data_IF_233214709510
#
_entry.id   IF_233214709510
#
_cell.length_a   1.000
_cell.length_b   1.000
_cell.length_c   1.000
_cell.angle_alpha   90.00
_cell.angle_beta   90.00
_cell.angle_gamma   90.00
#
_symmetry.space_group_name_H-M   'P 1'
#
loop_
_entity.id
_entity.type
_entity.pdbx_description
1 polymer ?
#
# COMPACT_ATOMS: atom_id res chain seq x y z
N UNK A 1 31.01 -7.63 3.71
CA UNK A 1 29.48 -7.10 4.15
C UNK A 1 28.32 -8.57 3.38
N UNK A 2 27.54 -9.19 4.75
CA UNK A 2 26.84 -10.20 3.74
C UNK A 2 25.94 -9.71 2.99
N UNK A 3 25.09 -10.69 2.29
CA UNK A 3 23.88 -10.53 1.61
C UNK A 3 22.57 -9.88 2.12
N UNK A 4 22.71 -10.84 4.02
CA UNK A 4 21.88 -10.37 4.87
C UNK A 4 21.83 -8.76 5.25
N UNK A 5 22.62 -8.27 5.45
CA UNK A 5 22.60 -7.13 6.03
C UNK A 5 22.36 -5.93 4.98
N UNK A 6 22.65 -6.07 3.80
CA UNK A 6 22.00 -4.66 3.00
C UNK A 6 20.53 -5.10 2.84
N UNK A 7 20.07 -6.48 2.73
CA UNK A 7 18.55 -7.27 2.88
C UNK A 7 18.06 -6.50 4.15
N UNK A 8 18.74 -6.17 5.26
CA UNK A 8 18.19 -5.88 6.51
C UNK A 8 18.26 -4.32 6.35
N UNK A 9 19.31 -3.46 5.73
CA UNK A 9 18.80 -2.23 5.83
C UNK A 9 18.14 -1.95 5.09
N UNK A 10 18.17 -2.65 3.88
CA UNK A 10 16.78 -2.24 2.97
C UNK A 10 15.36 -2.61 3.66
N UNK A 11 15.02 -3.56 4.16
CA UNK A 11 13.73 -3.64 4.69
C UNK A 11 14.16 -2.52 5.57
N UNK A 12 14.35 -2.17 6.38
CA UNK A 12 14.11 -1.56 7.46
C UNK A 12 13.93 0.53 7.47
N UNK A 13 14.69 0.48 5.90
CA UNK A 13 14.63 1.43 5.08
C UNK A 13 13.31 1.81 4.59
N UNK A 14 12.72 0.57 3.73
CA UNK A 14 11.53 0.52 3.46
C UNK A 14 9.97 0.26 4.64
N UNK A 15 10.14 -0.29 5.61
CA UNK A 15 9.31 -0.03 6.75
C UNK A 15 9.06 1.37 7.33
N UNK A 16 10.25 1.97 7.41
CA UNK A 16 10.51 3.18 8.23
C UNK A 16 9.76 4.29 7.16
N UNK A 17 10.16 4.26 6.06
CA UNK A 17 9.55 4.96 4.89
C UNK A 17 7.99 4.48 4.54
N UNK A 18 7.34 3.68 4.65
CA UNK A 18 5.77 3.34 4.56
C UNK A 18 5.44 3.80 5.52
N UNK A 19 5.86 4.34 7.33
CA UNK A 19 5.26 3.96 8.28
C UNK A 19 5.03 5.69 8.08
N UNK A 20 5.95 6.46 7.87
CA UNK A 20 6.33 8.16 7.55
C UNK A 20 4.88 8.41 6.39
N UNK A 21 4.82 7.23 5.13
CA UNK A 21 4.02 8.24 4.12
C UNK A 21 2.30 7.51 4.75
N UNK A 22 2.70 6.86 5.98
CA UNK A 22 1.05 6.77 6.87
C UNK A 22 0.54 7.68 7.66
N UNK A 23 1.76 7.92 7.99
CA UNK A 23 1.30 9.50 9.15
C UNK A 23 1.21 10.93 8.37
N UNK A 24 1.72 10.51 6.98
CA UNK A 24 1.42 12.35 6.04
C UNK A 24 0.17 12.43 5.56
N UNK A 25 -0.61 11.13 5.28
CA UNK A 25 -1.98 10.90 5.03
C UNK A 25 -2.63 11.08 5.93
N UNK A 26 -2.41 11.16 6.88
CA UNK A 26 -3.60 11.17 8.32
C UNK A 26 -3.67 12.45 8.99
N UNK A 27 -4.61 13.55 8.33
CA UNK A 27 -4.59 15.43 9.14
C UNK A 27 -5.50 14.87 10.00
N UNK A 28 -6.81 13.92 10.18
CA UNK A 28 -7.96 13.91 10.92
C UNK A 28 -8.43 12.54 11.13
N UNK A 29 -8.30 12.06 12.02
CA UNK A 29 -8.05 10.54 12.51
C UNK A 29 -9.53 10.46 13.25
N UNK A 30 -9.97 9.28 12.40
CA UNK A 30 -11.01 8.32 13.47
C UNK A 30 -10.69 7.57 14.49
N UNK A 31 -11.53 7.50 15.65
CA UNK A 31 -10.82 6.45 16.61
C UNK A 31 -10.20 4.56 16.20
N UNK A 32 -10.67 4.44 15.13
CA UNK A 32 -10.06 3.32 14.93
C UNK A 32 -9.08 3.22 14.22
N UNK A 33 -8.69 4.76 13.32
CA UNK A 33 -7.66 4.55 12.64
C UNK A 33 -6.38 5.19 13.23
N UNK A 34 -6.94 5.61 14.44
CA UNK A 34 -5.76 6.48 15.51
C UNK A 34 -4.94 4.72 16.54
N UNK A 35 -6.37 4.05 16.82
CA UNK A 35 -5.94 2.70 17.42
C UNK A 35 -4.43 2.30 16.31
N UNK A 36 -4.87 1.86 14.79
CA UNK A 36 -4.37 1.48 13.85
C UNK A 36 -3.07 1.96 13.22
N UNK A 37 -3.12 3.38 13.57
CA UNK A 37 -1.45 4.10 14.05
C UNK A 37 -1.07 3.83 15.15
N UNK A 38 -0.91 3.17 16.39
CA UNK A 38 -1.07 3.49 17.00
C UNK A 38 -0.03 1.73 17.73
N UNK A 39 -1.00 0.73 16.60
CA UNK A 39 -0.38 -0.40 16.57
C UNK A 39 0.40 -0.80 15.47
N UNK A 40 0.75 0.27 14.53
CA UNK A 40 1.74 0.40 13.65
C UNK A 40 3.39 1.42 14.52
N UNK A 41 2.95 2.46 15.10
CA UNK A 41 3.71 2.90 15.86
C UNK A 41 4.32 1.44 16.89
N UNK A 42 3.81 0.52 17.00
CA UNK A 42 4.13 -0.18 18.64
C UNK A 42 5.01 -1.08 17.46
N UNK A 43 4.49 -1.59 16.24
CA UNK A 43 5.53 -2.13 15.39
C UNK A 43 6.89 -1.59 14.91
N UNK A 44 6.93 -0.07 14.75
CA UNK A 44 7.79 0.03 14.09
C UNK A 44 9.02 0.55 15.52
N UNK A 45 8.68 0.56 16.52
CA UNK A 45 9.40 0.28 17.82
C UNK A 45 10.26 -0.71 18.06
N UNK A 46 9.25 -2.06 18.13
CA UNK A 46 10.31 -3.60 18.06
C UNK A 46 10.60 -3.71 16.78
N UNK A 47 10.04 -3.16 16.01
CA UNK A 47 11.63 -2.74 14.26
C UNK A 47 12.53 -2.34 14.58
N UNK A 48 12.79 -1.13 15.44
CA UNK A 48 13.88 -0.12 15.51
C UNK A 48 14.88 -0.59 16.66
N UNK A 49 14.31 -1.44 17.64
CA UNK A 49 14.78 -2.46 19.21
C UNK A 49 15.66 -2.80 18.41
N UNK A 50 14.98 -4.22 17.54
CA UNK A 50 15.74 -5.30 16.81
C UNK A 50 16.93 -4.27 15.65
N UNK A 51 16.86 -3.52 15.37
CA UNK A 51 17.46 -2.89 14.04
C UNK A 51 18.28 -2.54 15.21
N UNK A 52 18.47 -1.93 16.12
CA UNK A 52 19.54 -1.47 17.23
C UNK A 52 20.87 -2.45 17.63
N UNK A 53 19.07 -3.49 17.77
CA UNK A 53 20.14 -4.86 18.77
C UNK A 53 21.38 -5.19 17.38
N UNK A 54 21.13 -5.44 16.19
CA UNK A 54 21.45 -5.73 14.92
C UNK A 54 23.08 -4.72 14.70
N UNK A 55 22.96 -3.45 15.07
CA UNK A 55 24.09 -2.38 14.60
C UNK A 55 25.56 -2.82 15.12
N UNK A 56 25.51 -3.63 15.93
CA UNK A 56 26.53 -3.89 16.69
C UNK A 56 27.22 -5.06 15.90
N UNK A 57 26.38 -5.90 14.88
CA UNK A 57 27.03 -6.72 13.94
C UNK A 57 28.20 -5.87 12.59
N UNK A 58 27.92 -4.98 12.74
CA UNK A 58 28.05 -4.02 11.48
C UNK A 58 28.81 -2.69 11.87
N UNK A 59 28.35 -1.60 12.78
CA UNK A 59 28.87 -0.53 12.92
C UNK A 59 29.91 -0.83 13.82
N UNK A 60 30.91 0.05 13.62
CA UNK A 60 31.95 0.91 14.11
C UNK A 60 32.16 0.79 16.05
N UNK A 61 32.77 -0.22 16.54
CA UNK A 61 31.60 0.77 18.21
C UNK A 61 31.58 2.15 18.52
N UNK A 62 33.18 2.77 17.96
CA UNK A 62 32.93 4.07 17.74
C UNK A 62 31.74 5.15 17.30
N UNK A 63 31.34 4.48 15.67
CA UNK A 63 30.43 4.97 15.50
C UNK A 63 28.70 4.71 16.27
N UNK A 64 28.91 3.77 17.64
CA UNK A 64 27.74 3.20 18.15
C UNK A 64 27.67 4.19 19.97
N UNK A 65 28.74 4.41 20.38
CA UNK A 65 28.96 5.53 20.88
C UNK A 65 28.46 6.95 20.83
N UNK A 66 28.77 7.46 19.46
CA UNK A 66 28.72 8.89 19.23
C UNK A 66 27.01 8.96 19.89
N UNK A 67 26.82 10.02 20.24
CA UNK A 67 25.86 10.46 20.27
C UNK A 67 24.77 11.47 19.23
N UNK A 68 23.91 10.97 18.73
CA UNK A 68 23.33 11.50 17.78
C UNK A 68 21.97 12.08 18.50
N UNK A 69 21.50 13.28 17.99
CA UNK A 69 20.45 14.41 17.83
C UNK A 69 19.11 13.35 18.09
N UNK A 70 18.48 12.49 19.29
CA UNK A 70 17.09 11.42 18.94
C UNK A 70 15.95 13.05 19.10
N UNK A 71 14.98 11.78 18.30
CA UNK A 71 13.77 12.58 18.20
C UNK A 71 12.89 12.22 19.54
N UNK A 72 11.62 12.36 20.30
CA UNK A 72 11.19 11.46 21.14
C UNK A 72 9.83 10.87 20.22
N UNK A 73 9.60 10.97 18.61
CA UNK A 73 8.79 10.16 18.23
C UNK A 73 9.57 9.35 17.23
N UNK A 74 9.06 8.00 17.71
CA UNK A 74 9.83 6.92 17.02
C UNK A 74 9.90 7.32 15.05
N UNK A 75 9.26 7.29 14.43
CA UNK A 75 9.35 7.75 12.87
C UNK A 75 10.82 8.72 12.65
N UNK A 76 10.54 9.46 13.70
CA UNK A 76 11.96 10.50 13.48
C UNK A 76 12.96 10.19 13.72
N UNK A 77 13.04 9.40 14.90
CA UNK A 77 14.77 8.39 15.35
C UNK A 77 15.61 8.13 13.80
N UNK A 78 16.59 8.83 14.31
CA UNK A 78 17.50 8.44 13.11
C UNK A 78 17.88 6.66 13.24
N UNK A 79 18.06 6.32 12.17
CA UNK A 79 18.61 4.90 12.14
C UNK A 79 20.48 4.50 12.16
N UNK A 80 20.79 5.20 12.67
CA UNK A 80 22.18 5.94 12.65
C UNK A 80 22.88 5.11 11.88
N UNK A 81 22.30 5.12 10.61
CA UNK A 81 23.38 4.71 9.21
C UNK A 81 24.35 5.70 8.92
N UNK A 82 25.36 5.76 8.12
CA UNK A 82 26.40 6.74 7.72
C UNK A 82 26.22 7.91 7.02
N UNK A 83 24.70 8.27 6.62
CA UNK A 83 24.18 9.22 6.43
C UNK A 83 23.52 10.26 6.99
N UNK A 84 23.37 9.56 8.41
CA UNK A 84 23.46 10.20 9.96
C UNK A 84 24.29 11.01 10.39
N UNK A 85 25.21 10.55 10.11
CA UNK A 85 26.81 10.84 10.78
C UNK A 85 26.94 12.10 9.56
N UNK A 86 28.04 13.17 10.03
CA UNK A 86 28.70 14.22 9.42
C UNK A 86 29.55 13.26 8.46
N UNK A 87 30.05 13.93 7.83
CA UNK A 87 30.61 13.59 6.60
C UNK A 87 32.28 13.15 7.10
N UNK A 88 32.84 14.41 7.50
CA UNK A 88 33.90 14.39 8.28
C UNK A 88 34.56 13.72 9.44
N UNK A 89 33.23 13.12 9.91
CA UNK A 89 33.53 11.99 10.64
C UNK A 89 33.52 10.91 10.40
N UNK A 90 33.55 10.46 9.33
CA UNK A 90 33.65 9.20 8.33
C UNK A 90 34.94 8.40 8.99
N UNK A 91 36.21 9.01 8.42
CA UNK A 91 37.04 8.45 8.68
C UNK A 91 37.35 8.34 9.91
N UNK A 92 37.28 9.39 11.01
CA UNK A 92 37.45 9.02 12.27
C UNK A 92 36.68 7.95 13.11
N UNK A 93 35.22 7.66 12.28
CA UNK A 93 34.64 6.49 12.57
C UNK A 93 34.62 5.60 12.10
N UNK A 94 35.65 5.05 10.95
CA UNK A 94 35.57 3.85 10.23
C UNK A 94 34.71 3.39 9.31
N UNK A 95 33.60 4.63 9.12
CA UNK A 95 32.45 4.41 8.17
C UNK A 95 32.60 4.74 6.96
N UNK A 96 33.88 5.16 6.37
CA UNK A 96 34.10 5.11 4.94
C UNK A 96 33.49 4.23 4.21
N UNK A 97 33.58 2.61 3.94
CA UNK A 97 32.94 1.74 2.88
C UNK A 97 31.84 1.34 3.37
N UNK A 98 31.23 1.57 4.86
CA UNK A 98 29.95 1.34 4.55
C UNK A 98 29.18 2.59 4.07
N UNK A 99 29.66 4.11 3.97
CA UNK A 99 28.93 4.81 3.08
C UNK A 99 28.86 4.80 1.71
N UNK A 100 30.48 3.88 1.49
CA UNK A 100 30.00 3.32 0.20
C UNK A 100 28.98 3.22 -0.75
N UNK A 101 28.72 1.27 0.78
CA UNK A 101 27.75 0.59 0.39
C UNK A 101 26.16 1.06 0.32
N UNK A 102 26.14 2.42 1.48
CA UNK A 102 24.78 3.26 1.64
C UNK A 102 24.61 3.83 0.88
N UNK A 103 25.59 4.69 -0.01
CA UNK A 103 25.31 5.63 -1.30
C UNK A 103 24.77 4.54 -2.40
N UNK A 104 25.63 3.32 -2.46
CA UNK A 104 24.89 2.56 -3.89
C UNK A 104 23.42 1.64 -3.56
N UNK A 105 22.89 1.97 -2.07
CA UNK A 105 21.43 1.02 -1.76
C UNK A 105 20.77 2.29 -2.27
N UNK A 106 20.93 3.69 -1.65
CA UNK A 106 20.31 4.90 -1.63
C UNK A 106 19.82 5.31 -3.43
N UNK A 107 21.16 4.73 -4.41
CA UNK A 107 21.19 4.91 -6.12
C UNK A 107 20.09 4.20 -6.17
N UNK A 108 20.22 3.17 -5.91
CA UNK A 108 18.95 2.28 -5.99
C UNK A 108 17.71 2.35 -5.70
N UNK A 109 17.44 2.79 -4.51
CA UNK A 109 16.54 3.08 -3.99
C UNK A 109 16.18 4.19 -4.39
N UNK A 110 16.57 5.07 -4.74
CA UNK A 110 16.48 6.71 -6.06
C UNK A 110 15.29 6.40 -7.20
N UNK A 111 16.41 5.71 -8.02
CA UNK A 111 16.43 5.35 -9.13
C UNK A 111 14.57 4.08 -9.32
N UNK A 112 14.47 3.44 -8.28
CA UNK A 112 13.08 2.62 -8.27
C UNK A 112 11.56 3.17 -7.59
N UNK A 113 12.42 4.46 -7.17
CA UNK A 113 11.59 5.41 -6.33
C UNK A 113 11.17 6.31 -7.79
N UNK A 114 12.09 6.56 -8.20
CA UNK A 114 11.72 7.35 -9.66
C UNK A 114 11.04 6.74 -10.91
N UNK A 115 11.02 5.39 -10.71
CA UNK A 115 10.40 3.91 -11.76
C UNK A 115 8.69 4.26 -11.29
N UNK A 116 8.63 4.05 -10.20
CA UNK A 116 7.31 4.33 -9.35
C UNK A 116 6.75 5.71 -9.65
N UNK A 117 7.35 6.43 -9.38
CA UNK A 117 6.56 7.74 -9.49
C UNK A 117 6.18 8.27 -10.72
N UNK A 118 7.53 7.67 -12.08
CA UNK A 118 6.44 7.93 -13.17
C UNK A 118 5.63 7.18 -13.59
N UNK A 119 5.19 6.02 -13.22
CA UNK A 119 3.94 4.83 -13.25
C UNK A 119 3.18 5.79 -12.19
N UNK A 120 2.97 5.94 -11.65
CA UNK A 120 1.83 6.91 -10.35
C UNK A 120 1.92 8.24 -11.23
N UNK A 121 2.64 8.97 -12.04
CA UNK A 121 2.17 10.20 -13.08
C UNK A 121 1.40 9.73 -14.01
N UNK A 122 1.97 8.68 -14.58
CA UNK A 122 1.36 8.24 -16.19
C UNK A 122 -0.10 7.98 -15.54
N UNK A 123 -0.26 6.81 -14.80
CA UNK A 123 -1.58 6.51 -13.80
C UNK A 123 -2.56 7.63 -14.01
N UNK A 124 -2.30 8.54 -13.01
CA UNK A 124 -2.79 9.53 -12.48
C UNK A 124 -2.94 10.32 -14.04
N UNK A 125 -2.12 10.90 -14.57
CA UNK A 125 -2.68 11.39 -16.19
C UNK A 125 -3.69 10.96 -17.13
N UNK A 126 -3.84 9.55 -16.91
CA UNK A 126 -4.90 8.51 -17.37
C UNK A 126 -6.51 8.49 -16.90
N UNK A 127 -6.00 8.93 -15.32
CA UNK A 127 -7.15 8.95 -14.42
C UNK A 127 -8.52 10.33 -15.21
N UNK A 128 -7.14 11.81 -14.72
CA UNK A 128 -7.76 12.71 -15.08
C UNK A 128 -8.18 12.65 -16.39
N UNK A 129 -7.59 12.35 -17.39
CA UNK A 129 -8.17 12.01 -19.02
C UNK A 129 -9.90 11.92 -19.22
N UNK A 130 -9.61 10.35 -18.47
CA UNK A 130 -11.04 9.61 -18.29
C UNK A 130 -11.99 10.43 -17.88
N UNK A 131 -11.43 11.39 -16.80
CA UNK A 131 -12.73 11.96 -15.83
C UNK A 131 -13.04 13.08 -16.94
N UNK A 132 -12.26 13.15 -17.68
CA UNK A 132 -13.11 14.34 -18.99
C UNK A 132 -13.88 13.95 -19.88
N UNK A 133 -13.23 12.94 -20.28
CA UNK A 133 -14.19 12.38 -21.63
C UNK A 133 -15.80 11.18 -20.94
N UNK A 134 -15.67 11.09 -19.56
CA UNK A 134 -16.73 10.65 -18.55
C UNK A 134 -17.78 11.40 -18.25
N UNK A 135 -18.89 11.83 -19.13
CA UNK A 135 -20.10 12.58 -19.04
C UNK A 135 -21.12 11.78 -18.25
N UNK A 136 -21.05 12.21 -17.20
CA UNK A 136 -22.50 11.39 -16.20
C UNK A 136 -22.27 11.28 -14.72
N UNK A 137 -23.41 11.65 -13.88
CA UNK A 137 -23.46 11.15 -12.60
C UNK A 137 -22.57 11.81 -11.42
N UNK A 138 -23.36 12.15 -10.09
CA UNK A 138 -22.67 12.87 -9.20
C UNK A 138 -21.34 11.77 -8.77
N UNK A 139 -22.05 10.34 -8.52
CA UNK A 139 -21.47 9.20 -7.59
C UNK A 139 -20.31 8.74 -9.14
N UNK A 140 -20.40 9.29 -10.23
CA UNK A 140 -19.24 8.53 -11.00
C UNK A 140 -17.62 9.66 -10.84
N UNK A 141 -18.16 11.01 -10.84
CA UNK A 141 -17.59 12.40 -10.35
C UNK A 141 -16.89 11.54 -9.24
N UNK A 142 -17.62 11.25 -8.08
CA UNK A 142 -16.97 11.31 -6.60
C UNK A 142 -16.05 10.56 -6.68
N UNK A 143 -15.81 8.83 -7.21
CA UNK A 143 -15.29 7.74 -7.93
C UNK A 143 -14.19 8.11 -8.59
N UNK A 144 -14.55 9.07 -9.86
CA UNK A 144 -13.11 9.56 -10.61
C UNK A 144 -12.25 10.47 -9.59
N UNK A 145 -12.64 11.12 -8.79
CA UNK A 145 -12.05 11.68 -7.92
C UNK A 145 -11.36 11.37 -7.16
N UNK A 146 -11.73 10.30 -6.21
CA UNK A 146 -11.22 9.81 -5.42
C UNK A 146 -10.41 8.91 -6.10
N UNK A 147 -10.27 8.15 -6.88
CA UNK A 147 -9.15 7.54 -7.46
C UNK A 147 -8.02 8.14 -8.38
N UNK A 148 -8.17 9.56 -8.77
CA UNK A 148 -7.03 10.53 -8.60
C UNK A 148 -6.74 11.49 -7.67
N UNK A 149 -7.03 11.31 -6.49
CA UNK A 149 -6.55 11.81 -5.29
C UNK A 149 -5.42 10.90 -5.00
N UNK A 150 -5.93 9.24 -4.87
CA UNK A 150 -5.19 8.05 -4.36
C UNK A 150 -4.18 8.01 -5.36
N UNK A 151 -3.96 8.47 -6.66
CA UNK A 151 -2.92 8.25 -7.78
C UNK A 151 -2.11 9.72 -7.32
N UNK A 152 -2.80 10.65 -6.85
CA UNK A 152 -1.94 11.75 -6.13
C UNK A 152 -1.29 11.57 -4.95
N UNK A 153 -1.37 10.95 -4.00
CA UNK A 153 -0.69 10.24 -2.70
C UNK A 153 0.17 9.70 -3.13
N UNK A 154 -0.06 8.50 -4.34
CA UNK A 154 1.61 7.31 -4.62
C UNK A 154 2.13 8.70 -5.16
N UNK A 155 1.88 9.67 -6.03
CA UNK A 155 3.39 10.80 -6.68
C UNK A 155 3.84 11.08 -5.10
N UNK A 156 3.16 11.57 -4.25
CA UNK A 156 3.79 12.12 -3.31
C UNK A 156 4.70 11.71 -2.57
N UNK A 157 3.88 10.18 -2.34
CA UNK A 157 4.71 9.04 -1.69
C UNK A 157 6.14 8.96 -2.23
N UNK A 158 6.15 8.87 -3.71
CA UNK A 158 7.14 8.09 -4.31
C UNK A 158 8.40 9.64 -4.62
N UNK A 159 7.44 10.51 -4.63
CA UNK A 159 8.65 11.57 -4.67
C UNK A 159 9.31 12.38 -3.33
N UNK A 160 9.13 11.99 -2.09
CA UNK A 160 9.10 12.04 -0.89
C UNK A 160 10.55 10.87 -0.84
N UNK A 161 10.18 9.73 -0.99
CA UNK A 161 11.05 8.81 -1.03
C UNK A 161 12.31 9.17 -1.83
N UNK A 162 12.19 9.49 -3.12
CA UNK A 162 13.67 10.18 -3.85
C UNK A 162 14.30 10.81 -3.01
N UNK A 163 13.35 12.28 -2.40
CA UNK A 163 13.86 13.29 -2.26
C UNK A 163 14.56 13.09 -0.82
N UNK A 164 14.61 12.20 -0.08
CA UNK A 164 15.32 11.36 1.13
C UNK A 164 16.55 10.34 0.72
N UNK A 165 16.04 9.92 -0.13
CA UNK A 165 17.53 8.89 -1.41
C UNK A 165 18.58 9.78 -1.45
N UNK A 166 17.84 11.09 -2.11
CA UNK A 166 18.89 12.28 -2.65
C UNK A 166 19.50 12.65 -1.31
N UNK A 167 18.79 13.42 -0.38
CA UNK A 167 19.53 14.01 0.44
C UNK A 167 20.75 12.91 1.35
N UNK A 168 20.16 12.11 1.75
CA UNK A 168 20.60 10.99 2.06
C UNK A 168 22.12 10.80 1.31
N UNK A 169 21.94 10.59 -0.20
CA UNK A 169 23.28 10.60 -0.74
C UNK A 169 24.11 11.62 -0.89
N UNK A 170 23.16 13.10 -0.99
CA UNK A 170 24.27 14.48 -0.75
C UNK A 170 25.14 14.47 0.93
N UNK A 171 24.61 13.77 1.92
CA UNK A 171 25.90 13.66 2.73
C UNK A 171 26.55 12.67 2.59
N UNK A 172 26.57 11.58 2.12
CA UNK A 172 27.60 10.80 1.56
C UNK A 172 28.94 11.24 0.82
N UNK A 173 28.39 11.84 -0.73
CA UNK A 173 29.12 12.17 -1.24
C UNK A 173 29.17 13.70 -1.76
N UNK A 174 30.44 14.04 -2.15
CA UNK A 174 30.37 15.24 -2.60
C UNK A 174 29.57 15.61 -3.91
N UNK A 175 29.12 16.63 -4.22
CA UNK A 175 28.88 17.52 -5.24
C UNK A 175 29.78 16.95 -6.61
N UNK A 176 29.61 16.58 -7.49
CA UNK A 176 30.56 15.66 -8.64
C UNK A 176 30.43 17.27 -9.67
N UNK A 177 31.33 17.14 -10.75
CA UNK A 177 31.46 18.21 -11.89
C UNK A 177 29.87 18.55 -12.23
N UNK A 178 29.01 17.95 -11.83
CA UNK A 178 28.05 18.20 -12.90
C UNK A 178 26.67 18.89 -11.70
N UNK A 179 27.52 18.99 -10.32
CA UNK A 179 26.69 20.31 -9.48
C UNK A 179 25.62 18.85 -8.76
N UNK A 180 25.44 17.70 -9.29
CA UNK A 180 24.51 16.67 -8.72
C UNK A 180 25.57 15.45 -7.83
N UNK A 181 24.99 14.69 -6.95
CA UNK A 181 26.11 13.93 -6.35
C UNK A 181 26.55 12.59 -6.92
N UNK A 182 27.14 13.19 -7.91
CA UNK A 182 28.18 12.53 -8.63
C UNK A 182 27.94 11.10 -9.80
N UNK A 183 26.44 11.31 -10.40
CA UNK A 183 26.51 10.53 -11.20
C UNK A 183 25.37 10.95 -12.43
N UNK A 184 25.03 12.35 -12.82
CA UNK A 184 24.53 12.71 -13.89
C UNK A 184 23.44 12.82 -14.64
N UNK A 185 22.56 11.46 -13.82
CA UNK A 185 21.43 11.48 -14.10
C UNK A 185 20.37 11.82 -13.26
N UNK A 186 20.74 11.64 -12.61
CA UNK A 186 19.89 11.84 -11.19
C UNK A 186 20.12 13.00 -10.52
N UNK A 187 19.03 14.00 -10.78
CA UNK A 187 19.11 15.54 -10.04
C UNK A 187 17.85 15.77 -9.01
N UNK A 188 18.23 16.62 -8.31
CA UNK A 188 17.39 17.11 -7.23
C UNK A 188 15.68 17.13 -7.73
N UNK A 189 15.27 17.06 -7.45
CA UNK A 189 13.84 16.74 -7.80
C UNK A 189 12.49 18.02 -6.85
N UNK A 190 12.42 18.69 -7.64
CA UNK A 190 11.65 19.90 -7.54
C UNK A 190 10.12 19.59 -7.60
N UNK A 191 9.31 20.58 -7.43
CA UNK A 191 7.78 20.27 -7.34
C UNK A 191 7.39 20.61 -8.90
N UNK A 192 8.01 21.29 -9.55
CA UNK A 192 7.89 21.60 -10.96
C UNK A 192 8.39 20.69 -12.39
N UNK A 193 9.07 19.36 -11.18
CA UNK A 193 9.50 18.45 -11.91
C UNK A 193 8.05 17.38 -12.35
N UNK A 194 7.49 17.57 -11.29
CA UNK A 194 6.17 16.22 -11.30
C UNK A 194 4.77 16.87 -12.12
N UNK A 195 5.35 16.75 -13.40
CA UNK A 195 4.14 17.01 -14.70
C UNK A 195 4.24 16.03 -15.06
N UNK A 196 2.24 15.67 -15.02
CA UNK A 196 1.87 14.39 -15.68
C UNK A 196 2.00 14.97 -17.06
N UNK A 197 1.98 13.77 -17.97
CA UNK A 197 2.51 13.67 -19.27
C UNK A 197 1.57 14.55 -19.22
N UNK A 198 0.09 13.65 -19.78
CA UNK A 198 -1.11 14.25 -20.39
C UNK A 198 -1.27 15.79 -20.24
N UNK A 199 -0.87 16.96 -19.78
CA UNK A 199 -0.68 17.79 -19.62
C UNK A 199 0.65 19.22 -20.18
N UNK A 200 1.51 18.46 -20.50
CA UNK A 200 2.41 18.27 -20.95
C UNK A 200 2.41 18.52 -22.02
N UNK A 201 1.70 17.69 -23.07
CA UNK A 201 1.27 17.17 -24.28
C UNK A 201 0.31 18.46 -24.74
N UNK A 202 -0.95 18.63 -23.60
CA UNK A 202 -1.89 19.52 -23.93
C UNK A 202 -1.35 21.26 -23.86
N UNK A 203 -0.17 21.75 -23.14
CA UNK A 203 0.94 22.42 -23.46
C UNK A 203 1.27 22.49 -24.34
N UNK A 204 1.80 21.24 -25.57
CA UNK A 204 3.01 21.45 -26.18
C UNK A 204 1.62 21.66 -27.52
N UNK A 205 0.45 20.81 -27.46
CA UNK A 205 -0.42 20.91 -28.59
C UNK A 205 -0.89 22.54 -28.69
N UNK A 206 -1.29 23.24 -27.70
CA UNK A 206 -1.36 24.10 -27.69
C UNK A 206 -0.54 25.34 -28.55
N UNK A 207 0.54 25.39 -27.39
CA UNK A 207 1.82 26.37 -28.28
C UNK A 207 2.09 26.00 -30.22
N UNK A 208 2.07 24.59 -30.36
CA UNK A 208 1.72 24.55 -31.90
C UNK A 208 0.43 25.12 -32.43
N UNK A 209 -0.15 25.28 -32.04
CA UNK A 209 -1.47 25.60 -32.66
C UNK A 209 -1.26 27.69 -32.64
N UNK A 210 -1.05 28.29 -31.32
CA UNK A 210 -0.47 29.17 -31.57
C UNK A 210 0.45 30.15 -32.26
N UNK A 211 1.42 29.28 -32.49
CA UNK A 211 2.66 29.21 -33.37
C UNK A 211 3.77 30.14 -32.94
N UNK A 212 4.92 29.59 -33.14
CA UNK A 212 6.43 30.25 -32.91
C UNK A 212 6.35 31.72 -32.09
N UNK A 213 5.72 32.53 -32.64
CA UNK A 213 5.80 34.28 -32.28
C UNK A 213 5.07 34.33 -31.30
N UNK A 214 3.87 34.10 -31.30
CA UNK A 214 3.36 34.30 -29.46
C UNK A 214 3.70 33.28 -28.62
N UNK A 215 4.73 32.17 -29.05
CA UNK A 215 5.50 31.16 -28.33
C UNK A 215 6.60 32.29 -27.32
N UNK A 216 7.34 32.58 -28.67
CA UNK A 216 8.89 33.61 -28.30
C UNK A 216 7.95 34.95 -26.71
N UNK A 217 7.04 35.35 -27.09
CA UNK A 217 6.54 36.41 -26.73
C UNK A 217 6.52 36.16 -25.29
N UNK A 218 5.92 34.88 -25.63
CA UNK A 218 5.22 33.94 -23.93
C UNK A 218 6.52 33.93 -22.77
N UNK A 219 7.68 33.05 -23.44
CA UNK A 219 8.34 32.41 -23.24
C UNK A 219 9.08 33.32 -22.57
N UNK A 220 9.22 34.89 -23.24
CA UNK A 220 9.88 36.13 -22.56
C UNK A 220 9.26 36.36 -21.63
N UNK A 221 7.98 35.66 -20.85
CA UNK A 221 7.22 35.93 -20.16
C UNK A 221 7.24 34.85 -18.81
N UNK A 222 8.00 33.78 -19.49
CA UNK A 222 7.71 33.07 -18.09
C UNK A 222 7.00 31.92 -18.15
N UNK A 223 6.11 31.86 -19.40
CA UNK A 223 4.33 31.26 -20.07
C UNK A 223 4.47 30.88 -21.02
N UNK A 224 5.86 30.44 -21.87
CA UNK A 224 5.81 29.51 -22.69
C UNK A 224 5.82 27.96 -22.38
N UNK A 225 6.28 27.70 -23.68
CA UNK A 225 6.59 25.84 -23.52
C UNK A 225 7.18 25.62 -22.10
N UNK A 226 6.70 24.47 -22.11
CA UNK A 226 7.56 23.81 -20.82
C UNK A 226 8.40 22.99 -21.39
N UNK A 227 9.62 22.71 -21.03
CA UNK A 227 10.46 21.77 -21.30
C UNK A 227 10.08 20.00 -20.93
N UNK A 228 10.29 19.10 -21.40
CA UNK A 228 10.43 18.26 -20.60
C UNK A 228 11.21 17.52 -19.20
N UNK A 229 10.41 17.48 -18.41
CA UNK A 229 10.97 17.25 -16.92
C UNK A 229 12.17 16.19 -17.29
N UNK A 230 12.99 16.34 -16.19
CA UNK A 230 14.27 15.81 -16.49
C UNK A 230 14.03 14.35 -15.72
N UNK A 231 12.89 13.99 -15.00
CA UNK A 231 12.15 12.80 -14.67
C UNK A 231 12.24 11.52 -15.72
N UNK A 232 11.33 12.18 -16.88
CA UNK A 232 11.56 11.77 -18.41
C UNK A 232 12.37 11.58 -19.13
N UNK A 233 13.64 12.82 -19.67
CA UNK A 233 14.46 12.94 -19.63
C UNK A 233 15.28 11.50 -19.58
N UNK A 234 15.34 10.93 -18.58
CA UNK A 234 16.02 9.71 -18.19
C UNK A 234 16.04 8.42 -18.69
N UNK A 235 14.71 8.13 -19.42
CA UNK A 235 14.16 7.08 -20.33
C UNK A 235 15.04 7.70 -21.45
N UNK A 236 15.32 8.43 -22.38
CA UNK A 236 15.66 8.24 -23.31
C UNK A 236 17.58 8.95 -23.37
N UNK A 237 17.71 7.12 -24.12
CA UNK A 237 19.41 7.38 -23.92
C UNK A 237 19.90 8.29 -25.18
N UNK A 238 18.96 9.06 -25.94
CA UNK A 238 19.34 9.78 -26.96
C UNK A 238 18.72 11.40 -27.05
N UNK A 239 19.14 12.31 -27.92
CA UNK A 239 18.49 13.18 -28.49
C UNK A 239 16.80 13.36 -28.07
N UNK A 240 16.24 13.80 -27.26
CA UNK A 240 14.88 13.64 -26.92
C UNK A 240 14.15 14.34 -28.46
N UNK A 241 13.51 13.75 -29.04
CA UNK A 241 12.69 13.98 -30.40
C UNK A 241 11.27 14.28 -29.81
N UNK A 242 10.55 15.18 -30.06
CA UNK A 242 8.88 15.19 -29.94
C UNK A 242 8.39 13.57 -30.21
N UNK A 243 8.64 13.27 -31.52
CA UNK A 243 8.09 12.24 -31.66
C UNK A 243 8.16 10.95 -30.62
N UNK A 244 9.18 10.85 -30.50
CA UNK A 244 9.67 9.87 -29.58
C UNK A 244 9.44 9.96 -27.90
N UNK A 245 9.35 11.04 -28.11
CA UNK A 245 8.63 10.99 -26.50
C UNK A 245 6.86 10.86 -26.13
N UNK A 246 6.50 11.05 -27.47
CA UNK A 246 5.10 10.88 -27.98
C UNK A 246 4.61 9.57 -27.84
N UNK A 247 6.00 8.40 -28.37
CA UNK A 247 5.63 7.23 -28.82
C UNK A 247 6.20 6.36 -27.27
N UNK A 248 7.65 7.06 -26.31
CA UNK A 248 7.32 6.38 -24.98
C UNK A 248 6.38 6.73 -24.05
N UNK A 249 5.40 8.14 -23.87
CA UNK A 249 4.38 8.20 -23.23
C UNK A 249 2.80 7.46 -23.37
N UNK A 250 2.88 6.69 -24.89
CA UNK A 250 1.84 5.92 -25.24
C UNK A 250 2.20 4.65 -24.58
N UNK A 251 3.82 4.28 -24.81
CA UNK A 251 3.85 3.12 -24.47
C UNK A 251 3.78 3.19 -22.70
N UNK A 252 4.06 3.98 -21.89
CA UNK A 252 3.76 3.98 -20.73
C UNK A 252 2.50 4.00 -19.89
N UNK A 253 1.76 4.55 -20.82
CA UNK A 253 0.36 4.82 -20.61
C UNK A 253 -0.10 3.73 -20.62
N UNK A 254 -0.15 2.74 -21.86
CA UNK A 254 -0.98 1.44 -22.21
C UNK A 254 -0.38 0.21 -20.84
N UNK A 255 0.81 1.08 -20.35
CA UNK A 255 1.78 -0.22 -19.50
C UNK A 255 0.64 -0.01 -18.42
N UNK A 256 1.13 1.17 -17.94
CA UNK A 256 -0.16 1.34 -16.55
C UNK A 256 -1.16 1.17 -16.89
N UNK A 257 -2.42 1.57 -17.65
CA UNK A 257 -3.66 1.08 -18.40
C UNK A 257 -3.59 -0.47 -17.88
N UNK A 258 -2.68 -1.48 -18.70
CA UNK A 258 -2.48 -2.98 -18.55
C UNK A 258 -2.52 -3.30 -16.64
N UNK A 259 -1.43 -2.77 -16.15
CA UNK A 259 -1.25 -3.20 -14.44
C UNK A 259 -2.91 -3.13 -14.11
N UNK A 260 -3.26 -1.98 -13.90
CA UNK A 260 -4.58 -1.14 -13.22
C UNK A 260 -5.69 -2.01 -13.64
N UNK A 261 -5.55 -2.31 -14.92
CA UNK A 261 -6.76 -3.51 -15.58
C UNK A 261 -7.07 -5.09 -15.02
N UNK A 262 -5.22 -6.05 -15.03
CA UNK A 262 -4.99 -6.77 -14.50
C UNK A 262 -5.40 -7.00 -12.69
N UNK A 263 -5.22 -5.99 -11.94
CA UNK A 263 -5.55 -5.54 -10.55
C UNK A 263 -6.87 -5.19 -11.10
N UNK A 264 -7.89 -4.52 -10.98
CA UNK A 264 -9.48 -4.63 -11.74
C UNK A 264 -10.05 -5.96 -11.45
N UNK A 265 -9.01 -6.23 -12.50
CA UNK A 265 -9.71 -7.88 -13.37
C UNK A 265 -9.88 -9.27 -12.10
N UNK A 266 -8.81 -9.33 -11.61
CA UNK A 266 -8.16 -9.88 -10.59
C UNK A 266 -8.73 -9.42 -9.01
N UNK A 267 -9.47 -7.93 -8.99
CA UNK A 267 -10.63 -8.03 -8.25
C UNK A 267 -12.07 -8.26 -8.23
N UNK A 268 -12.57 -8.17 -9.02
CA UNK A 268 -13.66 -8.79 -9.76
C UNK A 268 -13.67 -10.14 -10.09
N UNK A 269 -13.06 -11.04 -10.50
CA UNK A 269 -12.44 -12.57 -10.19
C UNK A 269 -13.01 -13.11 -8.68
N UNK A 270 -12.13 -12.37 -8.14
CA UNK A 270 -12.11 -12.28 -6.44
C UNK A 270 -13.91 -12.30 -5.79
N UNK A 271 -14.03 -11.08 -6.39
CA UNK A 271 -15.69 -10.82 -5.47
C UNK A 271 -16.45 -11.62 -6.29
N UNK A 272 -16.05 -12.47 -7.73
CA UNK A 272 -16.77 -13.68 -8.24
C UNK A 272 -16.51 -14.71 -7.13
N UNK A 273 -15.96 -14.92 -7.03
CA UNK A 273 -15.27 -16.27 -6.30
C UNK A 273 -16.06 -15.87 -5.04
N UNK A 274 -15.95 -14.95 -4.05
CA UNK A 274 -16.46 -14.49 -2.60
C UNK A 274 -17.93 -14.58 -2.69
N UNK A 275 -18.46 -14.38 -3.89
CA UNK A 275 -20.17 -14.36 -4.00
C UNK A 275 -20.53 -15.77 -4.39
N UNK A 276 -19.53 -17.04 -5.02
CA UNK A 276 -19.87 -18.14 -5.00
C UNK A 276 -19.68 -18.77 -3.67
N UNK A 277 -18.75 -18.85 -2.77
CA UNK A 277 -18.24 -18.77 -1.46
C UNK A 277 -19.27 -18.62 -0.67
N UNK A 278 -19.72 -17.45 -0.74
CA UNK A 278 -20.62 -16.58 0.54
C UNK A 278 -22.22 -17.26 0.41
N UNK A 279 -22.45 -17.98 -0.90
CA UNK A 279 -23.59 -18.42 -1.27
C UNK A 279 -23.51 -20.03 -0.94
N UNK A 280 -22.42 -20.64 -1.20
CA UNK A 280 -22.40 -22.22 -0.75
C UNK A 280 -22.19 -22.30 0.85
N UNK A 281 -21.69 -21.29 1.47
CA UNK A 281 -21.98 -20.70 3.27
C UNK A 281 -23.13 -20.95 3.88
N UNK A 282 -23.41 -19.94 2.74
CA UNK A 282 -25.21 -19.53 3.05
C UNK A 282 -26.11 -21.19 3.22
N UNK A 283 -25.91 -21.92 2.06
CA UNK A 283 -26.05 -22.79 1.79
C UNK A 283 -25.88 -24.11 2.47
N UNK A 284 -24.83 -23.83 3.41
CA UNK A 284 -24.57 -25.08 4.80
C UNK A 284 -24.47 -24.64 5.77
N UNK A 285 -24.95 -23.38 6.31
CA UNK A 285 -24.95 -22.94 7.97
C UNK A 285 -26.35 -23.72 7.98
N UNK A 286 -27.32 -23.73 7.14
CA UNK A 286 -29.08 -24.56 7.78
C UNK A 286 -28.37 -26.05 8.42
N UNK A 287 -28.07 -26.49 7.32
CA UNK A 287 -27.34 -27.88 7.22
C UNK A 287 -26.43 -28.25 8.68
N UNK A 288 -25.48 -27.73 8.98
CA UNK A 288 -24.58 -27.73 9.92
C UNK A 288 -25.34 -27.41 11.22
N UNK A 289 -26.27 -26.21 11.84
CA UNK A 289 -27.01 -26.40 12.77
C UNK A 289 -27.93 -27.25 12.79
N UNK A 290 -28.62 -27.60 12.06
CA UNK A 290 -29.47 -29.21 11.79
C UNK A 290 -28.76 -30.48 12.34
N UNK A 291 -27.26 -30.77 11.80
CA UNK A 291 -26.42 -31.27 12.36
C UNK A 291 -26.62 -31.36 13.83
N UNK A 292 -26.14 -30.50 14.45
CA UNK A 292 -25.86 -29.83 15.64
C UNK A 292 -27.30 -30.28 16.18
N UNK A 293 -28.35 -29.98 15.87
CA UNK A 293 -29.60 -30.12 16.46
C UNK A 293 -29.32 -31.85 16.63
N UNK A 294 -29.35 -32.49 15.60
CA UNK A 294 -29.32 -33.63 15.94
C UNK A 294 -28.32 -34.42 16.58
N UNK A 295 -27.16 -33.80 16.73
CA UNK A 295 -26.62 -34.39 17.77
C UNK A 295 -26.44 -34.32 19.11
N UNK A 296 -26.97 -32.98 19.21
CA UNK A 296 -27.42 -32.79 20.68
C UNK A 296 -28.67 -33.24 21.18
N UNK A 297 -29.64 -34.00 20.49
CA UNK A 297 -30.96 -34.79 20.56
C UNK A 297 -30.27 -35.79 21.15
N UNK A 298 -29.01 -36.68 19.81
CA UNK A 298 -28.91 -37.76 20.60
C UNK A 298 -28.32 -37.96 21.55
N UNK A 299 -27.49 -36.90 22.38
CA UNK A 299 -26.82 -36.72 23.42
C UNK A 299 -28.08 -36.82 24.51
N UNK A 300 -29.00 -35.97 24.57
CA UNK A 300 -30.32 -36.15 25.31
C UNK A 300 -30.59 -37.47 25.82
N UNK A 301 -30.94 -38.12 24.31
CA UNK A 301 -31.59 -39.61 24.49
C UNK A 301 -30.28 -40.39 25.52
N UNK A 302 -29.63 -40.48 24.92
CA UNK A 302 -28.13 -41.11 26.02
C UNK A 302 -28.09 -40.97 26.85
N UNK A 303 -28.04 -39.86 27.68
CA UNK A 303 -28.40 -39.18 28.81
C UNK A 303 -29.53 -39.41 29.87
N UNK A 304 -30.49 -39.30 29.15
CA UNK A 304 -32.53 -39.84 29.87
C UNK A 304 -32.00 -41.14 30.03
N UNK A 305 -31.52 -41.92 28.91
CA UNK A 305 -31.10 -43.57 29.17
C UNK A 305 -30.43 -43.63 30.65
N UNK A 306 -29.20 -43.37 30.62
CA UNK A 306 -28.53 -43.16 31.79
C UNK A 306 -29.17 -42.93 33.05
N UNK A 307 -29.94 -41.71 32.94
CA UNK A 307 -30.94 -41.31 33.71
C UNK A 307 -31.84 -42.38 34.68
N UNK A 308 -32.24 -43.05 33.11
CA UNK A 308 -33.59 -43.96 34.14
C UNK A 308 -33.00 -45.20 34.59
N UNK A 309 -31.69 -45.46 34.17
CA UNK A 309 -30.52 -47.30 34.81
C UNK A 309 -30.24 -46.63 36.25
N UNK A 310 -30.26 -44.91 36.42
CA UNK A 310 -29.73 -45.04 37.88
C UNK A 310 -30.90 -44.79 39.17
N UNK A 311 -30.74 -45.69 40.11
CA UNK A 311 -31.39 -45.18 40.99
C UNK A 311 -30.98 -45.06 42.59
N UNK A 312 -29.81 -44.06 41.82
CA UNK A 312 -29.31 -43.85 43.49
C UNK A 312 -30.44 -41.95 43.34
N UNK A 313 -30.76 -41.55 44.34
CA UNK A 313 -31.35 -40.39 44.34
C UNK A 313 -30.54 -39.37 44.91
N UNK A 314 -29.11 -39.67 44.80
CA UNK A 314 -28.44 -38.42 45.16
C UNK A 314 -27.78 -37.16 44.43
N UNK A 315 -26.62 -36.68 44.91
CA UNK A 315 -26.00 -36.06 43.84
C UNK A 315 -25.69 -35.74 42.27
N UNK A 316 -25.21 -37.24 42.23
CA UNK A 316 -25.44 -37.69 40.78
C UNK A 316 -26.88 -37.44 39.95
N UNK A 317 -27.91 -38.06 40.51
CA UNK A 317 -29.63 -37.59 39.44
C UNK A 317 -29.38 -36.23 39.49
N UNK A 318 -28.70 -35.67 39.94
CA UNK A 318 -29.09 -34.14 39.91
C UNK A 318 -28.46 -33.43 38.25
N UNK A 319 -27.37 -33.99 38.32
CA UNK A 319 -26.32 -33.69 37.61
C UNK A 319 -26.43 -34.19 35.72
N UNK A 320 -26.89 -35.29 36.27
CA UNK A 320 -27.46 -36.07 34.97
C UNK A 320 -28.84 -35.32 34.33
N UNK A 321 -29.91 -34.81 35.62
CA UNK A 321 -31.06 -33.90 34.93
C UNK A 321 -30.51 -32.85 34.75
N UNK A 322 -29.39 -32.04 35.03
CA UNK A 322 -29.34 -30.89 34.64
C UNK A 322 -28.55 -30.99 32.76
N UNK A 323 -28.01 -32.02 32.86
CA UNK A 323 -27.06 -32.09 31.48
C UNK A 323 -28.08 -32.59 30.42
N UNK A 324 -29.45 -33.30 30.82
CA UNK A 324 -30.33 -33.68 30.08
C UNK A 324 -31.26 -32.20 29.34
N UNK A 325 -31.43 -31.80 30.74
CA UNK A 325 -31.98 -30.34 30.47
C UNK A 325 -30.87 -29.68 29.55
N UNK A 326 -29.65 -29.41 30.04
CA UNK A 326 -28.63 -28.42 28.80
C UNK A 326 -28.97 -29.16 27.23
N UNK A 327 -28.57 -30.40 26.70
CA UNK A 327 -28.82 -31.09 25.75
C UNK A 327 -30.10 -30.72 24.93
N UNK A 328 -30.76 -30.82 25.85
CA UNK A 328 -32.36 -30.36 25.08
C UNK A 328 -32.39 -28.84 25.05
N UNK A 329 -31.74 -28.01 25.56
CA UNK A 329 -31.68 -26.32 25.33
C UNK A 329 -31.07 -26.17 24.62
N UNK A 330 -29.90 -26.82 24.04
CA UNK A 330 -29.04 -26.25 23.18
C UNK A 330 -29.27 -26.86 21.41
N UNK A 331 -29.86 -28.35 21.65
CA UNK A 331 -30.40 -28.67 20.57
C UNK A 331 -31.89 -28.11 19.78
N UNK A 332 -32.83 -27.72 20.88
CA UNK A 332 -33.68 -26.48 20.13
C UNK A 332 -33.00 -24.86 19.68
N UNK A 333 -31.94 -24.56 21.09
CA UNK A 333 -31.23 -23.51 19.98
C UNK A 333 -30.40 -23.83 18.60
N UNK A 334 -30.41 -24.75 18.58
CA UNK A 334 -29.87 -24.97 16.78
C UNK A 334 -30.80 -25.08 15.97
N UNK A 335 -32.40 -26.47 16.43
CA UNK A 335 -33.24 -26.27 15.42
C UNK A 335 -33.73 -24.83 15.08
N UNK A 336 -33.53 -23.51 16.23
CA UNK A 336 -34.65 -22.39 15.33
C UNK A 336 -33.05 -21.77 14.85
N UNK A 337 -31.79 -21.65 14.77
CA UNK A 337 -31.24 -21.59 14.43
C UNK A 337 -31.08 -21.96 12.51
N UNK A 338 -30.86 -22.60 12.57
CA UNK A 338 -31.54 -23.58 11.32
C UNK A 338 -32.73 -23.26 10.79
N UNK A 339 -34.14 -22.98 11.28
CA UNK A 339 -34.67 -22.68 10.68
C UNK A 339 -34.91 -21.10 10.46
N UNK A 340 -34.04 -20.47 10.84
CA UNK A 340 -33.84 -19.06 10.69
C UNK A 340 -32.90 -18.85 9.64
N UNK A 341 -31.57 -19.37 9.58
CA UNK A 341 -30.91 -19.35 8.66
C UNK A 341 -31.36 -20.16 6.85
N UNK A 342 -32.13 -20.82 7.21
CA UNK A 342 -32.90 -21.57 6.10
C UNK A 342 -33.82 -20.21 5.58
N UNK A 343 -34.83 -19.83 6.75
CA UNK A 343 -35.14 -18.78 5.81
C UNK A 343 -34.59 -17.50 5.23
N UNK A 344 -33.38 -17.03 6.20
CA UNK A 344 -32.34 -16.27 5.47
C UNK A 344 -31.79 -16.52 3.93
N UNK A 345 -31.42 -17.86 3.58
CA UNK A 345 -30.85 -18.40 2.62
C UNK A 345 -31.97 -18.51 1.52
N UNK A 346 -33.21 -18.97 1.89
CA UNK A 346 -34.23 -18.08 0.58
C UNK A 346 -34.71 -16.88 0.48
N UNK A 347 -34.50 -16.17 1.32
CA UNK A 347 -34.62 -14.96 0.93
C UNK A 347 -33.22 -14.36 -0.26
N UNK A 348 -32.60 -14.70 0.40
CA UNK A 348 -30.88 -14.57 -0.47
C UNK A 348 -31.25 -15.35 -2.17
N UNK A 349 -31.67 -16.32 -1.99
CA UNK A 349 -32.18 -16.93 -3.68
C UNK A 349 -33.35 -16.12 -4.11
N UNK A 350 -34.06 -15.71 -3.06
CA UNK A 350 -35.44 -14.99 -4.52
C UNK A 350 -34.76 -13.77 -4.51
N UNK A 351 -33.83 -12.97 -3.64
CA UNK A 351 -33.27 -11.57 -4.10
C UNK A 351 -32.48 -11.62 -5.30
N UNK A 352 -31.31 -13.05 -5.20
CA UNK A 352 -30.59 -13.09 -6.48
C UNK A 352 -31.58 -12.93 -7.70
N UNK A 353 -32.36 -14.51 -7.62
CA UNK A 353 -33.10 -14.63 -8.66
C UNK A 353 -34.08 -12.79 -8.85
N UNK A 354 -34.34 -12.18 -8.64
CA UNK A 354 -35.20 -10.89 -9.16
C UNK A 354 -34.42 -9.72 -9.26
N UNK A 355 -33.20 -9.79 -8.54
CA UNK A 355 -32.19 -8.42 -8.62
C UNK A 355 -30.38 -8.69 -9.61
N UNK A 356 -30.55 -10.03 -9.92
CA UNK A 356 -29.25 -10.40 -10.54
C UNK A 356 -29.60 -11.12 -11.98
N UNK A 357 -29.48 -10.01 -13.33
CA UNK A 357 -29.88 -11.07 -14.75
C UNK A 357 -28.96 -12.14 -14.63
N UNK A 358 -29.36 -12.95 -15.29
CA UNK A 358 -28.51 -14.75 -15.33
C UNK A 358 -27.60 -14.28 -16.74
N UNK A 359 -26.48 -13.72 -16.10
CA UNK A 359 -25.45 -13.61 -17.11
C UNK A 359 -25.42 -15.02 -18.38
N UNK A 360 -25.49 -14.30 -19.68
CA UNK A 360 -25.63 -14.50 -20.71
C UNK A 360 -24.50 -15.05 -21.15
N UNK A 361 -24.56 -16.37 -21.17
CA UNK A 361 -22.87 -17.33 -21.32
C UNK A 361 -22.42 -16.78 -22.67
#
# INVERSE_FOLDING_TARGET
MSFTMLAIISLMLNIWQNFRAKIAEKSNLTAKQTLSLDEARRKLVKALEAWQSSLGEFMPPEALQEELEGDRNPEKEKLRLPSDFDRSRHTDLGLETLADIEYRLRMGQANDALKKLREALGLKSFLVRKKYQGVGGQYALLRSETEIARAQVNVDKWAEVYRRAWNAMGRLVEEGPDGNHGRGRLQKLNKDDLVMLSQWMEDHRFWREKGEAEETAAANKGKGRKELPWIWKIEFDVEVTVDRVKEAVEKWTAEAIRVEWVHAKASMDRWDEELKLLEAESERIPRTFHYYERLWSKHCEEWRKECGATTDEGRGSRLVRGAVAFAQRTAVGFGRSSSLAETRYQELLRFKTINLPKRSK
#
